data_IF_134261755828
#
_entry.id   IF_134261755828
#
_cell.length_a   1.000
_cell.length_b   1.000
_cell.length_c   1.000
_cell.angle_alpha   90.00
_cell.angle_beta   90.00
_cell.angle_gamma   90.00
#
_symmetry.space_group_name_H-M   'P 1'
#
loop_
_entity.id
_entity.type
_entity.pdbx_description
1 polymer ?
#
# COMPACT_ATOMS: atom_id res chain seq x y z
N UNK A 1 26.77 16.67 -13.27
CA UNK A 1 25.56 16.25 -12.63
C UNK A 1 25.25 15.07 -13.25
N UNK A 2 25.28 14.36 -14.08
CA UNK A 2 24.95 12.83 -14.12
C UNK A 2 25.21 12.06 -13.48
N UNK A 3 26.75 12.30 -13.07
CA UNK A 3 27.56 11.37 -12.38
C UNK A 3 26.67 11.51 -11.02
N UNK A 4 26.24 12.41 -10.45
CA UNK A 4 25.58 12.62 -9.11
C UNK A 4 24.40 12.20 -8.88
N UNK A 5 23.16 11.57 -10.11
CA UNK A 5 22.21 11.08 -10.14
C UNK A 5 22.77 9.68 -9.72
N UNK A 6 23.71 9.10 -10.58
CA UNK A 6 25.06 7.91 -10.90
C UNK A 6 25.08 7.73 -9.12
N UNK A 7 25.47 8.06 -8.65
CA UNK A 7 25.98 8.12 -7.27
C UNK A 7 25.37 7.95 -6.14
N UNK A 8 24.17 8.69 -6.46
CA UNK A 8 22.99 8.28 -5.63
C UNK A 8 22.65 6.86 -5.51
N UNK A 9 22.86 6.66 -6.88
CA UNK A 9 21.85 4.83 -7.46
C UNK A 9 23.02 3.84 -7.02
N UNK A 10 24.56 4.36 -6.82
CA UNK A 10 25.51 3.48 -6.41
C UNK A 10 25.54 3.30 -5.12
N UNK A 11 25.21 4.08 -4.21
CA UNK A 11 25.49 3.45 -2.56
C UNK A 11 24.18 2.70 -1.85
N UNK A 12 23.39 1.54 -2.90
CA UNK A 12 22.60 0.80 -2.58
C UNK A 12 23.57 -0.77 -2.95
N UNK A 13 23.44 -1.40 -2.05
CA UNK A 13 24.50 -2.97 -1.51
C UNK A 13 23.40 -3.92 -1.83
N UNK A 14 23.76 -4.89 -2.90
CA UNK A 14 22.44 -5.89 -2.94
C UNK A 14 22.83 -6.89 -1.72
N UNK A 15 21.87 -6.98 -0.84
CA UNK A 15 22.35 -7.55 0.38
C UNK A 15 20.97 -8.40 0.53
N UNK A 16 19.93 -9.44 0.61
CA UNK A 16 18.79 -10.29 1.00
C UNK A 16 18.07 -9.72 -0.05
N UNK A 17 17.14 -9.90 -1.34
CA UNK A 17 16.83 -9.86 -1.84
C UNK A 17 15.35 -10.94 -1.55
N UNK A 18 14.24 -10.35 -1.72
CA UNK A 18 12.93 -11.00 -0.98
C UNK A 18 13.07 -12.46 -2.13
N UNK A 19 12.74 -13.76 -1.62
CA UNK A 19 12.78 -15.11 -2.23
C UNK A 19 12.22 -15.11 -4.03
N UNK A 20 11.15 -13.21 -3.83
CA UNK A 20 10.48 -13.26 -5.49
C UNK A 20 11.85 -12.62 -6.89
N UNK A 21 12.70 -12.27 -5.96
CA UNK A 21 13.66 -11.27 -7.11
C UNK A 21 14.66 -11.99 -7.37
N UNK A 22 15.64 -11.93 -8.22
CA UNK A 22 16.50 -11.99 -8.47
C UNK A 22 18.22 -11.38 -8.93
N UNK A 23 17.48 -10.39 -9.13
CA UNK A 23 17.68 -8.70 -9.46
C UNK A 23 17.22 -7.83 -8.81
N UNK A 24 17.98 -6.86 -8.67
CA UNK A 24 17.05 -5.62 -8.36
C UNK A 24 16.28 -4.87 -9.73
N UNK A 25 14.91 -4.60 -9.91
CA UNK A 25 14.40 -4.03 -11.07
C UNK A 25 14.25 -2.56 -11.20
N UNK A 26 14.38 -1.63 -11.83
CA UNK A 26 14.46 -0.77 -12.10
C UNK A 26 12.95 -0.27 -13.27
N UNK A 27 11.90 0.35 -12.44
CA UNK A 27 11.03 0.64 -13.32
C UNK A 27 10.76 2.44 -13.61
N UNK A 28 10.78 2.39 -14.79
CA UNK A 28 10.81 3.89 -15.49
C UNK A 28 9.49 4.06 -15.99
N UNK A 29 9.61 5.28 -15.34
CA UNK A 29 8.08 5.80 -15.69
C UNK A 29 7.81 6.40 -17.06
N UNK A 30 7.45 6.60 -18.15
CA UNK A 30 7.20 7.28 -19.43
C UNK A 30 5.85 8.01 -19.06
N UNK A 31 6.12 9.03 -20.62
CA UNK A 31 4.96 9.53 -20.65
C UNK A 31 4.71 11.05 -20.51
N UNK A 32 3.47 12.57 -20.91
CA UNK A 32 3.60 13.52 -20.94
C UNK A 32 3.16 13.85 -19.54
N UNK A 33 3.38 14.85 -19.05
CA UNK A 33 2.51 15.43 -18.09
C UNK A 33 1.74 15.47 -17.83
N UNK A 34 0.49 15.78 -16.42
CA UNK A 34 -0.65 15.50 -16.41
C UNK A 34 -1.08 14.00 -16.90
N UNK A 35 0.10 12.92 -17.00
CA UNK A 35 -0.51 11.57 -17.06
C UNK A 35 -0.59 10.31 -16.20
N UNK A 36 -0.79 10.73 -14.36
CA UNK A 36 -1.31 9.96 -13.61
C UNK A 36 0.41 9.32 -13.57
N UNK A 37 1.65 9.28 -13.32
CA UNK A 37 2.76 9.11 -13.54
C UNK A 37 3.11 8.72 -12.13
N UNK A 38 3.06 9.82 -11.59
CA UNK A 38 3.20 9.98 -10.02
C UNK A 38 2.14 9.25 -9.26
N UNK A 39 0.63 9.40 -9.29
CA UNK A 39 0.05 8.76 -8.72
C UNK A 39 0.00 7.28 -9.12
N UNK A 40 0.44 6.36 -10.40
CA UNK A 40 1.18 5.07 -10.23
C UNK A 40 2.11 4.60 -9.36
N UNK A 41 2.78 5.46 -9.48
CA UNK A 41 4.59 5.07 -8.91
C UNK A 41 4.10 5.34 -7.47
N UNK A 42 3.22 6.20 -6.59
CA UNK A 42 3.21 6.20 -5.43
C UNK A 42 2.64 4.94 -4.78
N UNK A 43 1.20 4.57 -5.68
CA UNK A 43 0.22 3.75 -5.19
C UNK A 43 1.23 1.90 -5.84
N UNK A 44 2.17 2.03 -6.73
CA UNK A 44 2.93 1.15 -7.19
C UNK A 44 3.65 0.64 -5.90
N UNK A 45 3.67 1.63 -5.79
CA UNK A 45 5.06 1.29 -4.34
C UNK A 45 4.70 0.98 -3.04
N UNK A 46 3.74 1.85 -2.46
CA UNK A 46 2.86 1.12 -1.55
C UNK A 46 2.15 -0.13 -1.04
N UNK A 47 1.84 -0.49 -2.58
CA UNK A 47 1.80 -2.03 -2.52
C UNK A 47 2.82 -3.11 -2.56
N UNK A 48 3.81 -2.83 -3.49
CA UNK A 48 5.18 -3.35 -3.79
C UNK A 48 6.02 -3.64 -2.08
N UNK A 49 5.49 -2.62 -1.16
CA UNK A 49 6.34 -2.86 0.30
C UNK A 49 5.23 -3.16 1.07
N UNK A 50 3.95 -2.99 1.02
CA UNK A 50 2.83 -4.03 1.42
C UNK A 50 3.10 -5.16 1.60
N UNK A 51 3.77 -5.94 0.52
CA UNK A 51 3.53 -7.31 0.13
C UNK A 51 5.09 -7.74 0.15
N UNK A 52 6.04 -6.75 1.18
CA UNK A 52 6.99 -7.05 1.60
C UNK A 52 8.13 -7.15 0.61
N UNK A 53 8.12 -6.20 -0.66
CA UNK A 53 9.50 -5.92 -1.58
C UNK A 53 9.66 -4.48 -1.28
N UNK A 54 10.68 -4.22 -0.84
CA UNK A 54 11.83 -3.29 -0.43
C UNK A 54 11.48 -2.20 -1.75
N UNK A 55 10.70 -1.15 -1.75
CA UNK A 55 10.44 -0.22 -3.10
C UNK A 55 10.81 0.91 -2.76
N UNK A 56 11.17 1.98 -3.36
CA UNK A 56 11.25 3.37 -3.21
C UNK A 56 11.26 4.68 -4.56
N UNK A 57 10.78 5.32 -4.24
CA UNK A 57 10.15 6.14 -5.01
C UNK A 57 11.13 7.31 -5.30
N UNK A 58 11.58 7.48 -6.41
CA UNK A 58 12.87 8.89 -6.91
C UNK A 58 12.27 9.71 -8.21
N UNK A 59 11.70 10.82 -7.07
CA UNK A 59 10.86 12.09 -7.88
C UNK A 59 12.01 12.56 -8.34
N UNK A 60 12.26 12.78 -9.50
CA UNK A 60 13.02 14.09 -10.39
C UNK A 60 12.63 15.16 -9.96
N UNK A 61 11.48 15.81 -10.25
CA UNK A 61 11.24 17.34 -9.87
C UNK A 61 11.32 17.43 -7.61
N UNK A 62 11.65 16.60 -7.60
CA UNK A 62 11.81 16.84 -6.22
C UNK A 62 13.04 17.36 -5.83
N UNK A 63 14.33 16.52 -6.64
CA UNK A 63 15.90 16.35 -6.61
C UNK A 63 15.68 17.85 -7.01
N UNK A 64 15.24 17.94 -7.77
CA UNK A 64 15.47 19.12 -9.26
C UNK A 64 14.76 20.25 -7.85
N UNK A 65 14.12 20.31 -7.41
CA UNK A 65 13.69 21.25 -6.08
C UNK A 65 14.74 22.21 -5.00
N UNK A 66 15.42 20.70 -4.39
CA UNK A 66 16.34 20.91 -3.68
C UNK A 66 17.71 21.81 -3.79
N UNK A 67 18.19 21.20 -5.37
CA UNK A 67 19.17 21.28 -5.95
C UNK A 67 19.03 22.82 -6.58
N UNK A 68 17.97 23.44 -7.00
CA UNK A 68 17.82 24.60 -7.55
C UNK A 68 17.72 25.79 -6.29
N UNK A 69 17.43 25.30 -5.14
CA UNK A 69 17.72 26.18 -3.95
C UNK A 69 19.11 26.80 -3.80
N UNK A 70 19.95 25.63 -4.66
CA UNK A 70 21.98 25.81 -3.90
C UNK A 70 22.74 26.74 -5.42
N UNK A 71 21.79 26.84 -6.16
CA UNK A 71 22.48 27.51 -7.51
C UNK A 71 21.37 28.37 -8.39
N UNK A 72 21.62 29.61 -7.69
CA UNK A 72 20.70 30.62 -8.65
C UNK A 72 21.14 30.88 -10.03
N UNK A 73 20.89 30.89 -10.96
CA UNK A 73 21.32 30.93 -12.63
C UNK A 73 22.00 29.71 -12.84
N UNK A 74 21.49 29.58 -14.02
CA UNK A 74 22.22 28.53 -15.50
C UNK A 74 21.68 26.95 -15.57
N UNK A 75 20.22 26.58 -15.35
CA UNK A 75 20.11 25.11 -15.74
C UNK A 75 18.97 25.42 -16.32
N UNK A 76 18.52 25.63 -17.76
CA UNK A 76 17.59 25.61 -18.33
C UNK A 76 17.59 24.44 -19.32
N UNK A 77 17.04 23.20 -19.27
CA UNK A 77 16.86 22.06 -20.14
C UNK A 77 17.69 21.23 -19.36
N UNK A 78 16.82 20.70 -18.52
CA UNK A 78 16.85 19.14 -18.07
C UNK A 78 15.65 18.41 -18.56
N UNK A 79 15.77 17.28 -19.70
CA UNK A 79 14.85 16.82 -20.13
C UNK A 79 14.65 15.51 -19.61
N UNK A 80 13.62 15.17 -18.80
CA UNK A 80 13.62 13.84 -17.89
C UNK A 80 11.87 13.32 -17.80
N UNK A 81 11.04 13.65 -18.59
CA UNK A 81 10.22 12.82 -18.79
C UNK A 81 10.18 11.65 -19.54
N UNK A 82 11.39 11.13 -19.69
CA UNK A 82 11.69 9.53 -20.78
C UNK A 82 11.37 9.82 -21.58
N UNK A 83 10.58 10.47 -22.53
CA UNK A 83 10.13 11.03 -23.72
C UNK A 83 10.33 10.66 -24.62
N UNK A 84 12.16 10.68 -24.56
CA UNK A 84 12.69 10.49 -25.90
C UNK A 84 13.41 9.44 -26.11
N UNK A 85 13.95 8.27 -26.93
CA UNK A 85 14.38 7.37 -27.55
C UNK A 85 16.13 7.24 -26.87
N UNK A 86 16.80 8.44 -26.86
CA UNK A 86 18.38 8.53 -26.72
C UNK A 86 17.71 8.43 -25.09
N UNK A 87 17.23 9.11 -24.28
CA UNK A 87 16.98 9.22 -22.81
C UNK A 87 16.97 7.35 -22.49
N UNK A 88 16.13 6.88 -23.16
CA UNK A 88 15.48 5.38 -22.94
C UNK A 88 16.98 4.37 -23.04
N UNK A 89 17.35 4.61 -23.77
CA UNK A 89 18.91 3.68 -24.21
C UNK A 89 19.77 4.26 -22.88
N UNK A 90 19.83 5.65 -22.64
CA UNK A 90 20.64 5.76 -21.79
C UNK A 90 20.97 5.31 -20.09
N UNK A 91 19.57 5.17 -20.19
CA UNK A 91 18.88 4.60 -18.98
C UNK A 91 19.23 2.96 -18.72
N UNK A 92 18.57 2.54 -19.49
CA UNK A 92 19.01 0.60 -20.17
C UNK A 92 20.47 0.40 -19.93
N UNK A 93 21.34 1.37 -20.91
CA UNK A 93 22.67 0.71 -20.69
C UNK A 93 23.18 1.01 -19.22
N UNK A 94 22.94 1.95 -18.27
CA UNK A 94 23.35 2.30 -17.03
C UNK A 94 22.81 0.76 -15.71
N UNK A 95 21.69 0.48 -16.36
CA UNK A 95 20.71 -0.66 -15.65
C UNK A 95 21.59 -1.41 -16.10
N UNK A 96 22.10 -2.25 -16.78
CA UNK A 96 23.30 -3.07 -17.35
C UNK A 96 23.92 -2.82 -16.88
N UNK A 97 25.06 -2.02 -16.69
CA UNK A 97 26.08 -1.52 -15.76
C UNK A 97 26.34 -1.84 -14.57
N UNK A 98 24.62 -2.13 -13.65
CA UNK A 98 24.41 -2.12 -12.56
C UNK A 98 23.93 -3.39 -11.95
N UNK A 99 23.40 -4.33 -13.39
CA UNK A 99 23.52 -5.54 -13.26
C UNK A 99 21.65 -5.61 -12.68
N UNK A 100 20.71 -4.46 -13.47
CA UNK A 100 19.64 -3.96 -12.45
C UNK A 100 19.01 -4.67 -13.92
N UNK A 101 17.22 -5.17 -13.65
CA UNK A 101 16.68 -5.07 -14.81
C UNK A 101 16.01 -4.15 -15.27
N UNK A 102 15.47 -3.73 -15.95
CA UNK A 102 14.29 -2.46 -16.63
C UNK A 102 12.85 -2.39 -16.63
N UNK A 103 11.92 -2.44 -16.36
CA UNK A 103 10.50 -2.68 -16.88
C UNK A 103 10.04 -1.07 -16.76
N UNK A 104 9.46 -0.61 -18.23
CA UNK A 104 8.79 0.95 -18.23
C UNK A 104 7.30 0.79 -17.93
N UNK A 105 6.81 1.78 -17.58
CA UNK A 105 5.45 1.72 -17.37
C UNK A 105 5.14 3.53 -18.14
N UNK A 106 4.74 3.53 -19.29
CA UNK A 106 3.98 4.37 -20.02
C UNK A 106 2.65 4.32 -19.76
N UNK A 107 2.32 5.64 -19.37
CA UNK A 107 1.02 6.36 -19.23
C UNK A 107 0.49 7.40 -20.29
N UNK A 108 -0.71 6.50 -21.23
CA UNK A 108 -1.07 7.07 -22.08
C UNK A 108 -2.65 7.79 -21.93
N UNK A 109 -2.67 9.02 -22.50
CA UNK A 109 -3.57 9.79 -22.02
C UNK A 109 -4.13 10.60 -22.92
N UNK A 110 -5.48 10.87 -23.89
CA UNK A 110 -5.67 11.60 -25.13
C UNK A 110 -6.94 12.40 -24.65
N UNK A 111 -7.76 11.64 -23.70
CA UNK A 111 -8.87 12.10 -23.23
C UNK A 111 -8.67 13.69 -22.40
N UNK A 112 -9.15 15.07 -22.65
CA UNK A 112 -8.78 15.98 -22.31
C UNK A 112 -9.97 16.35 -21.27
N UNK A 113 -11.05 15.72 -20.79
CA UNK A 113 -11.53 15.61 -19.24
C UNK A 113 -10.86 15.19 -18.29
N UNK A 114 -9.73 13.65 -18.84
CA UNK A 114 -9.38 13.09 -18.09
C UNK A 114 -8.00 13.91 -17.51
N UNK A 115 -7.56 14.89 -18.57
CA UNK A 115 -5.95 15.60 -18.34
C UNK A 115 -6.71 16.66 -17.46
N UNK A 116 -7.93 17.71 -18.14
CA UNK A 116 -7.76 18.66 -16.92
C UNK A 116 -8.25 18.50 -15.90
N UNK A 117 -8.82 17.09 -15.02
CA UNK A 117 -9.11 16.71 -13.89
C UNK A 117 -7.77 16.77 -13.21
N UNK A 118 -6.78 15.79 -13.90
CA UNK A 118 -5.74 15.50 -13.61
C UNK A 118 -4.41 17.05 -12.50
N UNK A 119 -4.96 17.99 -14.05
CA UNK A 119 -4.34 18.98 -13.41
C UNK A 119 -4.85 19.94 -12.24
N UNK A 120 -5.68 20.00 -11.94
CA UNK A 120 -6.83 20.76 -11.43
C UNK A 120 -6.69 19.92 -10.14
N UNK A 121 -6.67 18.44 -9.50
CA UNK A 121 -6.41 18.02 -8.52
C UNK A 121 -5.29 17.63 -7.72
N UNK A 122 -4.25 18.03 -8.41
CA UNK A 122 -2.41 17.49 -8.76
C UNK A 122 -1.60 19.04 -8.98
N UNK A 123 -2.03 19.81 -9.83
CA UNK A 123 -0.84 20.53 -10.38
C UNK A 123 -1.40 21.85 -9.44
N UNK A 124 -2.62 22.03 -9.72
CA UNK A 124 -3.02 24.03 -9.38
C UNK A 124 -2.84 23.56 -7.81
N UNK A 125 -2.88 22.34 -6.81
CA UNK A 125 -2.24 22.39 -5.40
C UNK A 125 -0.90 22.57 -4.91
N UNK A 126 0.04 22.11 -6.40
CA UNK A 126 1.39 22.11 -6.41
C UNK A 126 2.46 23.34 -5.72
N UNK A 127 3.22 23.34 -5.08
CA UNK A 127 3.96 24.21 -4.35
C UNK A 127 4.50 25.41 -6.10
N UNK A 128 4.63 24.77 -7.74
CA UNK A 128 5.10 25.85 -8.65
C UNK A 128 3.77 26.60 -8.88
N UNK A 129 2.37 26.57 -7.95
CA UNK A 129 1.47 27.08 -8.58
C UNK A 129 0.85 28.28 -7.14
N UNK A 130 1.33 28.06 -5.94
CA UNK A 130 0.97 28.61 -5.17
C UNK A 130 0.31 30.20 -4.92
N UNK A 131 0.82 30.60 -6.02
CA UNK A 131 0.34 31.89 -5.95
C UNK A 131 -0.36 32.69 -7.22
N UNK A 132 -0.84 31.20 -7.84
CA UNK A 132 -1.30 31.56 -9.32
C UNK A 132 -2.65 31.51 -9.44
N UNK A 133 -3.53 32.36 -10.27
CA UNK A 133 -5.17 31.76 -10.16
C UNK A 133 -5.28 30.42 -10.75
N UNK A 134 -6.30 29.62 -10.51
CA UNK A 134 -6.32 27.96 -11.10
C UNK A 134 -6.51 28.05 -12.60
N UNK A 135 -7.23 28.75 -13.09
CA UNK A 135 -7.63 29.04 -14.63
C UNK A 135 -6.03 29.38 -15.61
N UNK A 136 -5.68 30.20 -14.54
CA UNK A 136 -4.29 30.83 -15.63
C UNK A 136 -3.22 29.26 -15.13
N UNK A 137 -2.90 28.53 -13.53
CA UNK A 137 -2.43 27.80 -13.79
C UNK A 137 -2.60 26.79 -14.42
N UNK A 138 -4.03 26.06 -15.00
CA UNK A 138 -4.35 25.27 -15.95
C UNK A 138 -3.70 25.70 -17.25
N UNK A 139 -3.86 27.15 -17.67
CA UNK A 139 -3.54 27.59 -19.02
C UNK A 139 -2.02 27.36 -19.19
N UNK A 140 -1.11 27.82 -18.29
CA UNK A 140 0.25 27.62 -18.29
C UNK A 140 0.48 26.18 -18.41
N UNK A 141 -0.12 24.96 -17.78
CA UNK A 141 0.18 23.48 -17.43
C UNK A 141 -0.16 22.67 -19.09
N UNK A 142 -0.99 23.75 -19.91
CA UNK A 142 -1.79 23.26 -20.81
C UNK A 142 -0.33 23.61 -22.02
N UNK A 143 -0.22 24.70 -21.80
CA UNK A 143 0.65 24.92 -22.85
C UNK A 143 2.42 24.75 -22.42
N UNK A 144 2.93 24.11 -21.41
CA UNK A 144 3.56 22.98 -20.93
C UNK A 144 3.26 21.46 -21.25
N UNK A 145 2.24 21.05 -21.87
CA UNK A 145 1.78 19.75 -22.40
C UNK A 145 2.39 19.54 -24.05
N UNK A 146 2.40 21.13 -24.42
CA UNK A 146 2.31 21.24 -26.02
C UNK A 146 3.93 21.42 -26.13
N UNK A 147 4.58 22.16 -25.11
CA UNK A 147 5.85 21.60 -25.51
C UNK A 147 6.14 20.11 -25.30
N UNK A 148 6.17 19.42 -24.20
CA UNK A 148 6.52 18.01 -24.34
C UNK A 148 6.47 17.13 -25.13
N UNK A 149 4.67 17.37 -25.97
CA UNK A 149 4.27 17.01 -27.48
C UNK A 149 5.59 16.90 -28.63
N UNK A 150 6.20 18.05 -28.81
CA UNK A 150 7.05 18.28 -29.75
C UNK A 150 8.16 17.01 -29.70
N UNK A 151 8.94 17.10 -28.31
CA UNK A 151 9.67 16.01 -28.38
C UNK A 151 9.40 14.81 -27.85
N UNK A 152 8.02 14.06 -27.43
CA UNK A 152 7.65 13.01 -27.06
C UNK A 152 7.92 11.66 -28.01
N UNK A 153 8.52 10.84 -28.19
CA UNK A 153 8.70 9.56 -28.67
C UNK A 153 8.36 8.91 -27.94
N UNK A 154 6.58 8.19 -27.96
CA UNK A 154 6.13 7.01 -27.24
C UNK A 154 7.01 5.89 -27.30
N UNK A 155 6.80 4.85 -26.73
CA UNK A 155 7.31 3.61 -26.54
C UNK A 155 6.81 3.03 -28.18
N UNK A 156 7.66 2.11 -28.89
CA UNK A 156 7.27 1.96 -30.25
C UNK A 156 7.32 0.34 -30.35
N UNK A 157 6.06 -0.29 -30.54
CA UNK A 157 5.95 -1.57 -30.82
C UNK A 157 6.98 -2.12 -31.41
N UNK A 158 7.69 -2.06 -32.47
CA UNK A 158 8.53 -2.52 -33.20
C UNK A 158 9.90 -2.17 -32.84
N UNK A 159 10.15 -0.80 -33.16
CA UNK A 159 11.58 -0.91 -32.67
C UNK A 159 12.38 -0.72 -31.14
N UNK A 160 11.17 -1.16 -29.98
CA UNK A 160 11.11 -1.31 -28.57
C UNK A 160 10.86 -3.09 -27.93
N UNK A 161 10.75 -4.09 -29.16
CA UNK A 161 10.39 -4.92 -29.23
C UNK A 161 11.00 -5.87 -28.13
N UNK A 162 11.92 -5.60 -27.93
CA UNK A 162 13.23 -6.53 -26.53
C UNK A 162 13.20 -5.70 -25.39
N UNK A 163 12.39 -4.58 -25.20
CA UNK A 163 12.13 -4.03 -23.99
C UNK A 163 11.05 -4.65 -23.17
N UNK A 164 11.23 -4.65 -21.54
CA UNK A 164 9.71 -5.58 -20.93
C UNK A 164 9.31 -3.96 -20.76
N UNK A 165 7.82 -4.01 -21.07
CA UNK A 165 6.99 -2.74 -20.74
C UNK A 165 5.45 -3.08 -20.76
N UNK A 166 4.69 -1.85 -19.71
CA UNK A 166 3.28 -1.40 -19.80
C UNK A 166 3.09 -0.69 -20.74
N UNK A 167 2.10 -0.32 -21.28
CA UNK A 167 1.68 0.91 -22.02
C UNK A 167 0.13 0.99 -21.16
N UNK A 168 -0.30 2.03 -20.68
CA UNK A 168 -1.70 2.34 -20.02
C UNK A 168 -2.53 3.29 -20.92
N UNK A 169 -3.24 3.02 -21.21
CA UNK A 169 -4.23 3.93 -21.75
C UNK A 169 -5.41 4.54 -21.47
N UNK A 170 -5.85 6.03 -21.55
CA UNK A 170 -6.66 6.22 -21.01
C UNK A 170 -7.01 5.86 -19.35
N UNK A 171 -6.44 5.76 -18.62
CA UNK A 171 -6.33 5.53 -16.98
C UNK A 171 -6.83 4.14 -17.20
N UNK A 172 -6.68 3.02 -18.27
CA UNK A 172 -6.41 1.54 -17.88
C UNK A 172 -7.84 1.04 -19.04
N UNK A 173 -8.29 2.36 -19.66
CA UNK A 173 -9.10 1.85 -20.70
C UNK A 173 -8.73 0.42 -21.47
N UNK A 174 -7.61 0.37 -22.00
CA UNK A 174 -6.39 -0.52 -22.74
C UNK A 174 -4.86 -0.44 -22.06
N UNK A 175 -4.62 -1.88 -22.16
CA UNK A 175 -3.28 -1.82 -21.98
C UNK A 175 -2.42 -2.69 -23.46
N UNK A 176 -1.25 -2.73 -23.19
CA UNK A 176 0.02 -3.63 -24.00
C UNK A 176 0.36 -3.75 -23.02
N UNK A 177 1.19 -5.38 -23.34
CA UNK A 177 2.19 -5.59 -22.28
C UNK A 177 3.21 -6.35 -23.21
N UNK A 178 4.61 -5.56 -23.41
CA UNK A 178 5.62 -6.37 -24.10
C UNK A 178 6.55 -7.55 -23.10
N UNK A 179 7.30 -8.79 -23.35
CA UNK A 179 8.64 -8.97 -22.54
C UNK A 179 8.36 -9.00 -21.43
N UNK A 180 7.29 -9.40 -20.52
CA UNK A 180 7.17 -9.85 -19.05
C UNK A 180 8.65 -10.86 -18.82
N UNK A 181 9.50 -10.60 -17.72
CA UNK A 181 10.54 -10.93 -17.67
C UNK A 181 10.62 -12.38 -16.34
N UNK A 182 9.88 -11.72 -15.46
CA UNK A 182 9.83 -12.50 -14.37
C UNK A 182 8.54 -12.06 -13.63
N UNK A 183 8.13 -13.25 -12.32
CA UNK A 183 7.25 -12.78 -11.37
C UNK A 183 7.00 -11.24 -10.94
N UNK A 184 7.90 -10.51 -10.59
CA UNK A 184 7.75 -9.61 -10.22
C UNK A 184 6.74 -7.83 -11.16
N UNK A 185 7.61 -8.53 -12.55
CA UNK A 185 7.20 -7.69 -13.26
C UNK A 185 5.70 -8.08 -13.76
N UNK A 186 5.44 -9.28 -13.77
CA UNK A 186 4.12 -9.74 -13.76
C UNK A 186 2.92 -9.71 -12.55
N UNK A 187 3.40 -9.49 -11.79
CA UNK A 187 2.58 -8.71 -10.60
C UNK A 187 2.61 -7.54 -10.45
N UNK A 188 3.96 -6.41 -11.13
CA UNK A 188 3.36 -5.24 -11.45
C UNK A 188 2.21 -5.04 -12.63
N UNK A 189 2.33 -5.82 -13.05
CA UNK A 189 1.12 -5.95 -15.00
C UNK A 189 -0.36 -5.79 -13.97
N UNK A 190 -0.31 -7.23 -13.33
CA UNK A 190 -1.73 -7.59 -12.53
C UNK A 190 -2.18 -6.52 -11.71
N UNK A 191 -1.80 -5.93 -10.97
CA UNK A 191 -1.66 -4.72 -9.99
C UNK A 191 -1.89 -3.43 -10.49
N UNK A 192 -1.26 -3.25 -12.06
CA UNK A 192 -1.75 -1.84 -12.57
C UNK A 192 -2.82 -2.38 -13.82
N UNK A 193 -3.18 -3.43 -14.07
CA UNK A 193 -4.45 -3.67 -14.62
C UNK A 193 -5.82 -3.78 -13.80
N UNK A 194 -5.59 -3.63 -12.12
CA UNK A 194 -6.89 -3.32 -11.41
C UNK A 194 -7.03 -2.20 -10.64
N UNK A 195 -6.13 -1.23 -10.85
CA UNK A 195 -6.14 -0.05 -10.42
C UNK A 195 -7.21 0.82 -11.42
N UNK A 196 -7.78 2.08 -10.49
CA UNK A 196 -8.54 2.99 -11.18
C UNK A 196 -8.65 4.10 -10.40
N UNK A 197 -8.62 5.50 -11.24
CA UNK A 197 -8.72 6.70 -10.47
C UNK A 197 -10.12 7.07 -10.39
N UNK A 198 -11.08 6.58 -10.19
CA UNK A 198 -12.44 6.69 -9.87
C UNK A 198 -12.79 7.23 -8.54
N UNK A 199 -13.05 8.12 -7.89
CA UNK A 199 -13.32 8.69 -6.67
C UNK A 199 -14.38 7.41 -6.07
N UNK A 200 -13.76 6.89 -5.03
CA UNK A 200 -14.91 6.47 -4.26
C UNK A 200 -14.69 5.87 -2.76
N UNK A 201 -15.32 5.39 -1.99
CA UNK A 201 -15.62 4.95 -1.09
C UNK A 201 -15.78 4.04 -0.36
N UNK A 202 -14.09 3.68 0.59
CA UNK A 202 -13.81 2.17 1.17
C UNK A 202 -14.57 2.86 2.98
N UNK A 203 -15.23 1.61 3.20
CA UNK A 203 -15.42 1.75 4.78
C UNK A 203 -14.93 0.35 5.38
N UNK A 204 -14.44 0.41 6.11
CA UNK A 204 -14.05 -0.35 6.96
C UNK A 204 -14.50 -0.51 8.65
N UNK A 205 -15.31 -1.90 9.44
CA UNK A 205 -15.67 -1.57 10.58
C UNK A 205 -15.13 -3.12 10.74
N UNK A 206 -15.00 -3.48 12.20
CA UNK A 206 -14.96 -4.67 13.16
C UNK A 206 -16.36 -5.53 12.73
N UNK A 207 -16.65 -6.43 13.31
CA UNK A 207 -18.04 -6.72 13.58
C UNK A 207 -18.17 -6.24 14.91
N UNK A 208 -19.29 -6.35 15.40
CA UNK A 208 -19.53 -6.04 16.65
C UNK A 208 -19.49 -7.19 17.69
N UNK A 209 -19.37 -6.48 18.77
CA UNK A 209 -18.56 -6.80 20.44
C UNK A 209 -19.32 -8.39 20.07
N UNK A 210 -18.14 -9.54 19.95
CA UNK A 210 -18.57 -10.38 20.07
C UNK A 210 -18.56 -11.09 21.50
N UNK A 211 -18.86 -12.31 22.20
CA UNK A 211 -19.05 -13.23 23.25
C UNK A 211 -17.43 -13.20 23.73
N UNK A 212 -16.57 -13.36 22.78
CA UNK A 212 -15.58 -14.02 23.34
C UNK A 212 -14.57 -12.62 23.34
N UNK A 213 -15.11 -11.42 22.99
CA UNK A 213 -14.68 -10.17 23.22
C UNK A 213 -14.69 -9.51 24.74
N UNK A 214 -16.21 -10.17 25.05
CA UNK A 214 -15.87 -10.00 26.10
C UNK A 214 -15.75 -10.68 27.44
N UNK A 215 -15.21 -11.92 27.18
CA UNK A 215 -14.59 -12.41 27.88
C UNK A 215 -12.54 -12.91 27.68
N UNK A 216 -12.51 -11.21 26.83
CA UNK A 216 -11.05 -11.21 26.96
C UNK A 216 -10.46 -12.13 25.70
N UNK A 217 -11.17 -13.00 25.16
CA UNK A 217 -10.30 -14.27 24.47
C UNK A 217 -10.11 -14.13 22.86
N UNK A 218 -8.89 -14.58 22.31
CA UNK A 218 -8.53 -14.21 21.28
C UNK A 218 -9.16 -15.48 20.31
N UNK A 219 -9.45 -15.12 19.29
CA UNK A 219 -9.32 -16.73 17.98
C UNK A 219 -11.10 -16.88 18.17
N UNK A 220 -11.52 -18.21 17.86
CA UNK A 220 -13.00 -18.56 18.19
C UNK A 220 -13.81 -17.97 16.76
N UNK A 221 -14.54 -18.63 17.29
CA UNK A 221 -16.22 -18.46 16.13
C UNK A 221 -17.06 -18.09 17.04
N UNK A 222 -17.43 -17.37 17.84
CA UNK A 222 -18.10 -16.91 19.10
C UNK A 222 -19.24 -15.85 18.17
N UNK A 223 -20.81 -15.79 18.39
CA UNK A 223 -21.64 -14.59 18.01
C UNK A 223 -21.51 -13.92 18.62
N UNK A 224 -21.92 -12.23 18.13
CA UNK A 224 -22.39 -11.18 18.75
C UNK A 224 -23.00 -11.48 19.86
N UNK A 225 -22.55 -10.55 20.95
CA UNK A 225 -23.10 -10.10 22.18
C UNK A 225 -24.59 -9.14 21.78
N UNK A 226 -25.32 -8.96 23.42
CA UNK A 226 -26.43 -8.06 23.20
C UNK A 226 -26.02 -6.72 22.62
N UNK A 227 -24.38 -5.82 23.44
CA UNK A 227 -24.23 -5.05 22.55
C UNK A 227 -23.49 -4.77 20.79
N UNK A 228 -22.98 -6.00 20.50
CA UNK A 228 -22.57 -6.52 19.01
C UNK A 228 -24.08 -6.37 18.36
N UNK A 229 -25.24 -7.06 18.64
CA UNK A 229 -26.12 -6.78 17.82
C UNK A 229 -27.52 -5.33 17.48
N UNK A 230 -27.15 -4.19 19.01
CA UNK A 230 -27.12 -2.98 18.84
C UNK A 230 -26.07 -2.47 17.67
N UNK A 231 -24.72 -2.97 17.81
CA UNK A 231 -24.25 -2.35 16.69
C UNK A 231 -24.34 -2.61 15.28
N UNK A 232 -24.21 -3.01 15.01
CA UNK A 232 -25.02 -4.22 13.91
C UNK A 232 -26.22 -3.36 13.33
N UNK A 233 -26.97 -2.90 14.27
CA UNK A 233 -28.82 -2.42 13.73
C UNK A 233 -27.92 -1.06 13.17
N UNK A 234 -26.54 -0.34 14.23
CA UNK A 234 -26.76 1.15 14.06
C UNK A 234 -25.30 1.33 12.71
N UNK A 235 -25.31 0.17 13.02
CA UNK A 235 -24.26 0.37 11.35
C UNK A 235 -25.13 0.16 10.08
N UNK A 236 -26.26 -0.59 9.71
CA UNK A 236 -26.88 -0.53 9.05
C UNK A 236 -27.79 0.33 8.67
N UNK A 237 -28.16 1.13 9.82
CA UNK A 237 -28.79 3.04 9.56
C UNK A 237 -27.85 3.99 9.71
N UNK A 238 -26.64 3.78 9.58
CA UNK A 238 -25.60 4.74 9.15
C UNK A 238 -24.95 4.32 7.72
N UNK A 239 -25.09 3.25 7.18
CA UNK A 239 -24.40 2.90 6.01
C UNK A 239 -25.50 3.26 5.09
N UNK A 240 -27.11 2.95 5.57
CA UNK A 240 -28.63 3.79 4.73
C UNK A 240 -28.00 5.13 4.60
N UNK A 241 -28.18 5.95 5.90
CA UNK A 241 -28.04 7.68 5.76
C UNK A 241 -26.79 7.75 4.72
N UNK A 242 -25.54 7.20 4.31
CA UNK A 242 -24.88 7.83 3.76
C UNK A 242 -24.93 7.78 2.03
N UNK A 243 -26.27 7.08 1.86
CA UNK A 243 -27.08 6.94 0.57
C UNK A 243 -25.89 6.72 -0.72
N UNK A 244 -24.98 5.14 -0.36
CA UNK A 244 -24.30 4.89 -1.23
C UNK A 244 -24.98 4.30 -2.50
N UNK A 245 -24.05 4.64 -3.39
CA UNK A 245 -24.71 3.56 -4.53
C UNK A 245 -24.04 2.68 -5.15
N UNK A 246 -24.48 1.44 -5.60
CA UNK A 246 -23.68 -0.22 -5.37
C UNK A 246 -22.85 -0.85 -4.38
N UNK A 247 -23.05 0.00 -3.41
CA UNK A 247 -22.31 -0.37 -2.19
C UNK A 247 -22.01 -1.78 -2.02
N UNK A 248 -20.86 -2.49 -2.31
CA UNK A 248 -20.63 -4.33 -1.93
C UNK A 248 -20.32 -3.97 -0.73
N UNK A 249 -20.84 -5.18 0.06
CA UNK A 249 -20.32 -5.63 1.16
C UNK A 249 -19.62 -6.87 1.55
N UNK A 250 -18.34 -7.09 2.19
CA UNK A 250 -18.09 -8.29 2.53
C UNK A 250 -17.74 -8.59 3.57
N UNK A 251 -17.86 -9.82 4.01
CA UNK A 251 -17.38 -10.06 5.30
C UNK A 251 -16.49 -11.49 5.53
N UNK A 252 -15.83 -11.82 6.72
CA UNK A 252 -15.31 -13.06 6.57
C UNK A 252 -16.45 -14.28 6.50
N UNK A 253 -15.93 -14.85 6.79
CA UNK A 253 -16.99 -16.76 6.98
C UNK A 253 -17.05 -17.04 8.50
N UNK A 254 -16.54 -15.83 9.34
CA UNK A 254 -16.52 -16.29 10.63
C UNK A 254 -18.20 -15.29 11.38
N UNK A 255 -18.99 -16.58 11.82
CA UNK A 255 -20.21 -16.03 12.23
C UNK A 255 -20.61 -14.29 12.77
N UNK A 256 -19.52 -13.89 13.84
CA UNK A 256 -20.13 -12.34 14.39
C UNK A 256 -19.59 -11.68 13.42
N UNK A 257 -18.92 -11.78 11.87
CA UNK A 257 -19.13 -10.73 10.84
C UNK A 257 -20.15 -11.13 9.73
N UNK A 258 -20.64 -11.86 10.02
CA UNK A 258 -21.58 -12.60 8.70
C UNK A 258 -23.32 -11.87 9.76
N UNK A 259 -22.86 -12.23 11.01
CA UNK A 259 -24.33 -11.66 11.88
C UNK A 259 -24.29 -9.91 11.75
N UNK A 260 -23.46 -9.71 11.62
CA UNK A 260 -23.16 -7.98 11.36
C UNK A 260 -24.02 -7.50 10.27
N UNK A 261 -23.43 -8.16 9.40
CA UNK A 261 -23.82 -7.87 7.72
C UNK A 261 -25.61 -8.19 7.74
N UNK A 262 -25.79 -9.24 8.10
CA UNK A 262 -27.16 -9.75 7.63
C UNK A 262 -28.43 -8.11 8.39
N UNK A 263 -27.65 -7.35 9.84
CA UNK A 263 -28.39 -6.42 9.98
C UNK A 263 -28.59 -5.16 8.91
N UNK A 264 -27.82 -5.07 8.04
CA UNK A 264 -27.28 -4.29 7.01
C UNK A 264 -29.02 -4.20 5.99
N UNK A 265 -29.29 -5.50 5.81
CA UNK A 265 -30.21 -6.18 4.49
C UNK A 265 -29.85 -5.38 3.19
N UNK A 266 -28.53 -5.84 2.70
CA UNK A 266 -27.68 -5.51 1.81
C UNK A 266 -27.23 -7.13 1.25
N UNK A 267 -27.38 -7.47 0.13
CA UNK A 267 -26.71 -8.80 0.19
C UNK A 267 -24.80 -8.51 0.22
N UNK A 268 -24.30 -9.58 0.38
CA UNK A 268 -22.89 -9.66 1.02
C UNK A 268 -22.09 -10.93 0.79
N UNK A 269 -20.88 -10.71 0.28
CA UNK A 269 -19.95 -12.00 0.11
C UNK A 269 -18.96 -12.31 1.18
N UNK A 270 -18.77 -13.87 1.05
CA UNK A 270 -17.96 -14.07 2.47
C UNK A 270 -16.98 -14.49 1.62
N UNK A 271 -15.92 -13.61 2.07
CA UNK A 271 -14.18 -14.14 1.96
C UNK A 271 -13.79 -14.86 3.21
N UNK A 272 -13.23 -16.44 3.13
CA UNK A 272 -12.40 -17.00 3.84
C UNK A 272 -11.30 -15.96 4.05
N UNK A 273 -10.21 -15.15 3.22
CA UNK A 273 -9.18 -14.46 2.74
C UNK A 273 -9.44 -13.40 4.04
N UNK A 274 -10.63 -12.67 4.60
CA UNK A 274 -10.92 -12.05 5.66
C UNK A 274 -10.94 -13.01 7.27
N UNK A 275 -11.17 -13.84 6.91
CA UNK A 275 -10.92 -14.39 8.39
C UNK A 275 -9.73 -14.18 9.66
N UNK A 276 -9.71 -13.90 10.90
CA UNK A 276 -9.03 -13.01 11.84
C UNK A 276 -7.82 -14.39 11.40
N UNK A 277 -6.90 -13.38 12.42
CA UNK A 277 -5.57 -14.22 12.38
C UNK A 277 -5.70 -15.36 13.10
N UNK A 278 -4.84 -16.43 12.51
CA UNK A 278 -5.12 -17.74 13.23
C UNK A 278 -4.31 -17.68 14.56
N UNK A 279 -4.51 -17.62 15.68
CA UNK A 279 -3.90 -17.79 16.68
C UNK A 279 -3.38 -19.24 17.34
N UNK A 280 -3.67 -20.38 16.26
CA UNK A 280 -3.26 -22.27 16.40
C UNK A 280 -3.57 -22.19 17.55
N UNK A 281 -2.24 -23.13 18.49
CA UNK A 281 -2.61 -23.34 19.76
C UNK A 281 -2.78 -22.44 21.40
N UNK A 282 -2.77 -21.00 20.71
CA UNK A 282 -3.59 -20.18 21.50
C UNK A 282 -4.79 -19.38 20.63
N UNK A 283 -5.23 -19.87 20.29
CA UNK A 283 -7.21 -19.81 19.95
C UNK A 283 -7.84 -20.00 21.19
N UNK A 284 -8.42 -19.42 21.64
CA UNK A 284 -9.74 -19.33 22.27
C UNK A 284 -9.15 -18.81 23.55
N UNK A 285 -7.97 -18.54 23.96
CA UNK A 285 -7.26 -18.07 25.01
C UNK A 285 -7.34 -16.80 25.42
N UNK A 286 -7.07 -16.23 26.86
CA UNK A 286 -7.00 -14.56 27.02
C UNK A 286 -5.42 -14.61 26.91
N UNK A 287 -5.09 -13.12 26.89
CA UNK A 287 -4.08 -13.15 27.17
C UNK A 287 -2.77 -13.31 28.19
N UNK A 288 -3.76 -13.18 29.38
CA UNK A 288 -3.37 -13.80 30.69
C UNK A 288 -2.85 -15.30 30.63
N UNK A 289 -3.52 -16.36 30.43
CA UNK A 289 -3.56 -17.62 30.18
C UNK A 289 -2.64 -17.72 28.93
N UNK A 290 -2.33 -17.00 27.74
CA UNK A 290 -0.98 -17.55 26.96
C UNK A 290 0.23 -17.03 27.61
N UNK A 291 0.06 -15.53 28.32
CA UNK A 291 1.34 -15.52 29.09
C UNK A 291 1.50 -16.70 30.43
N UNK A 292 1.02 -17.08 31.21
CA UNK A 292 0.99 -17.67 32.06
C UNK A 292 1.43 -19.44 31.70
N UNK A 293 0.84 -19.68 30.17
CA UNK A 293 0.52 -20.93 29.67
C UNK A 293 1.63 -21.30 28.75
N UNK A 294 2.19 -20.12 28.16
CA UNK A 294 3.34 -19.69 27.11
C UNK A 294 3.75 -18.52 27.00
N UNK A 295 4.99 -18.74 28.02
CA UNK A 295 5.78 -17.23 28.47
C UNK A 295 6.23 -17.06 27.26
N UNK A 296 6.86 -17.90 27.06
CA UNK A 296 8.27 -17.74 25.82
C UNK A 296 7.56 -16.96 24.73
N UNK A 297 6.41 -17.76 24.18
CA UNK A 297 5.28 -17.12 22.53
C UNK A 297 5.00 -16.01 23.24
N UNK A 298 3.91 -15.60 24.38
CA UNK A 298 4.04 -14.10 24.66
C UNK A 298 5.36 -13.49 24.01
N UNK A 299 6.49 -13.69 24.79
CA UNK A 299 7.61 -12.53 25.22
C UNK A 299 7.88 -12.61 23.66
N UNK A 300 8.20 -13.73 22.89
CA UNK A 300 8.41 -13.39 21.25
C UNK A 300 7.49 -12.72 20.52
N UNK A 301 5.92 -12.73 20.57
CA UNK A 301 5.51 -11.95 20.13
C UNK A 301 5.34 -10.33 20.09
N UNK A 302 5.97 -10.39 21.81
CA UNK A 302 6.14 -8.98 21.65
C UNK A 302 7.46 -8.14 21.47
N UNK A 303 8.55 -8.54 21.07
CA UNK A 303 9.57 -8.62 20.27
C UNK A 303 9.47 -8.29 19.16
N UNK A 304 8.69 -9.34 17.73
CA UNK A 304 8.34 -8.90 16.75
C UNK A 304 7.70 -9.46 16.36
N UNK A 305 6.35 -8.74 16.67
CA UNK A 305 4.69 -9.18 16.72
C UNK A 305 4.36 -9.15 15.24
N UNK A 306 4.80 -7.99 13.94
CA UNK A 306 5.02 -8.64 12.88
C UNK A 306 5.06 -9.99 12.28
N UNK A 307 6.54 -10.50 12.53
CA UNK A 307 6.76 -11.49 11.76
C UNK A 307 6.67 -12.86 12.72
N UNK A 308 6.33 -12.64 13.88
CA UNK A 308 6.23 -13.79 14.82
C UNK A 308 4.86 -14.51 14.29
N UNK A 309 5.31 -15.94 14.48
CA UNK A 309 3.78 -16.85 14.20
C UNK A 309 3.73 -17.68 15.34
N UNK A 310 2.45 -17.43 15.35
CA UNK A 310 1.85 -18.56 16.35
C UNK A 310 1.99 -19.96 16.30
N UNK A 311 2.47 -20.61 17.00
CA UNK A 311 2.69 -22.08 16.80
C UNK A 311 1.58 -22.77 16.30
N UNK A 312 1.56 -23.42 14.54
CA UNK A 312 0.29 -23.62 14.09
C UNK A 312 -0.48 -22.94 13.56
N UNK A 313 -0.46 -21.70 13.41
CA UNK A 313 -0.87 -20.86 13.38
C UNK A 313 -0.26 -19.40 12.58
N UNK A 314 -0.94 -18.07 12.49
CA UNK A 314 -0.88 -16.83 11.49
C UNK A 314 0.51 -16.04 11.82
N UNK A 315 1.25 -15.30 11.45
CA UNK A 315 2.10 -14.20 11.81
C UNK A 315 1.07 -13.29 11.08
N UNK A 316 1.18 -11.64 11.19
CA UNK A 316 0.90 -10.86 10.59
C UNK A 316 1.12 -10.79 9.21
N UNK A 317 2.66 -11.22 8.88
CA UNK A 317 3.23 -11.23 7.49
C UNK A 317 2.49 -12.58 6.30
N UNK A 318 1.90 -13.49 7.23
CA UNK A 318 1.02 -14.38 6.32
C UNK A 318 -0.15 -13.68 6.17
N UNK A 319 -0.94 -13.16 7.27
CA UNK A 319 -1.74 -12.26 7.23
C UNK A 319 -1.71 -11.61 5.55
N UNK A 320 -0.80 -10.95 5.37
CA UNK A 320 -0.56 -9.79 4.34
C UNK A 320 -0.68 -10.44 3.66
N UNK A 321 0.20 -11.63 3.18
CA UNK A 321 -0.04 -12.53 1.64
C UNK A 321 -1.28 -13.15 1.76
N UNK A 322 -1.60 -13.40 3.26
CA UNK A 322 -3.29 -14.26 2.52
C UNK A 322 -4.76 -12.74 1.79
N UNK A 323 -4.53 -11.66 2.48
CA UNK A 323 -4.89 -10.71 2.29
C UNK A 323 -4.55 -9.72 0.74
N UNK A 324 -3.95 -10.40 -0.01
CA UNK A 324 -3.44 -9.78 -1.06
C UNK A 324 -4.49 -10.12 -2.31
N UNK A 325 -5.25 -11.11 -2.42
CA UNK A 325 -6.59 -10.56 -3.51
C UNK A 325 -7.91 -10.01 -2.64
N UNK A 326 -7.50 -9.61 -1.70
CA UNK A 326 -8.68 -8.74 -0.84
C UNK A 326 -8.07 -7.48 -1.78
N UNK A 327 -6.81 -6.85 -1.66
CA UNK A 327 -6.19 -5.64 -1.74
C UNK A 327 -6.92 -5.31 -3.45
N UNK A 328 -6.20 -6.69 -4.25
CA UNK A 328 -6.46 -6.23 -5.64
C UNK A 328 -8.10 -6.18 -5.71
N UNK A 329 -9.02 -6.37 -5.00
CA UNK A 329 -10.18 -6.85 -5.22
C UNK A 329 -10.80 -5.15 -4.86
N UNK A 330 -10.35 -4.81 -3.82
CA UNK A 330 -10.40 -3.62 -3.02
C UNK A 330 -10.16 -2.41 -3.71
N UNK A 331 -8.88 -2.77 -4.82
CA UNK A 331 -8.16 -1.55 -5.87
C UNK A 331 -9.10 -1.39 -7.14
N UNK A 332 -9.96 -2.71 -7.32
CA UNK A 332 -10.75 -2.40 -8.83
C UNK A 332 -12.40 -2.53 -8.46
N UNK A 333 -12.87 -2.04 -7.66
CA UNK A 333 -14.04 -2.07 -6.77
C UNK A 333 -14.09 -0.66 -6.25
N UNK A 334 -15.77 -0.15 -6.73
CA UNK A 334 -15.58 1.23 -5.99
C UNK A 334 -16.03 1.62 -4.76
N UNK A 335 -17.41 1.08 -4.27
CA UNK A 335 -18.14 1.68 -3.14
C UNK A 335 -18.04 0.22 -2.27
N UNK A 336 -17.54 -0.04 -1.18
CA UNK A 336 -17.22 -1.45 -0.75
C UNK A 336 -17.35 -1.07 0.99
N UNK A 337 -17.80 -1.78 1.71
CA UNK A 337 -18.00 -1.77 2.82
C UNK A 337 -17.03 -3.31 3.47
N UNK A 338 -15.76 -3.55 4.19
CA UNK A 338 -15.73 -4.16 4.52
C UNK A 338 -15.82 -4.53 6.32
N UNK A 339 -16.75 -5.21 6.65
CA UNK A 339 -16.30 -6.16 8.15
C UNK A 339 -16.01 -7.15 8.23
N UNK A 340 -15.30 -6.80 9.07
CA UNK A 340 -13.90 -8.04 8.99
C UNK A 340 -13.21 -7.96 11.06
N UNK A 341 -12.16 -8.27 10.98
CA UNK A 341 -11.63 -8.50 12.40
C UNK A 341 -10.17 -7.53 12.48
N UNK A 342 -9.69 -7.07 14.07
CA UNK A 342 -8.80 -6.88 14.09
C UNK A 342 -7.65 -6.75 13.68
N UNK A 343 -7.00 -8.04 13.72
CA UNK A 343 -5.41 -8.23 12.47
C UNK A 343 -5.94 -7.75 11.32
N UNK A 344 -7.06 -8.75 10.70
CA UNK A 344 -7.29 -8.26 9.40
C UNK A 344 -7.25 -6.87 9.03
N UNK A 345 -8.37 -5.75 9.76
CA UNK A 345 -8.69 -4.48 9.23
C UNK A 345 -7.79 -3.61 9.92
N UNK A 346 -6.46 -3.96 10.87
CA UNK A 346 -5.05 -3.36 10.79
C UNK A 346 -4.33 -3.41 9.39
N UNK A 347 -4.35 -4.95 8.54
CA UNK A 347 -3.38 -5.20 7.34
C UNK A 347 -4.28 -3.86 6.26
N UNK A 348 -5.63 -4.21 6.32
CA UNK A 348 -5.97 -3.16 5.04
C UNK A 348 -5.67 -2.21 5.63
N UNK A 349 -5.82 -0.98 6.60
CA UNK A 349 -5.11 0.35 6.74
C UNK A 349 -4.20 -0.09 6.32
N UNK A 350 -3.22 -0.52 6.90
CA UNK A 350 -1.89 -0.16 6.50
C UNK A 350 -1.10 -0.64 4.87
N UNK A 351 -2.12 -1.17 4.48
CA UNK A 351 -2.08 -0.80 2.93
C UNK A 351 -2.83 0.40 2.23
N UNK A 352 -4.08 1.18 3.10
CA UNK A 352 -4.48 2.50 2.67
C UNK A 352 -3.82 3.65 2.49
N UNK A 353 -3.20 3.49 3.93
CA UNK A 353 -2.49 4.80 4.96
C UNK A 353 -0.91 5.00 4.77
N UNK A 354 -0.71 3.50 4.18
CA UNK A 354 1.21 3.24 3.67
C UNK A 354 1.69 3.53 5.05
N UNK A 355 1.74 2.54 5.47
CA UNK A 355 2.03 2.21 7.13
C UNK A 355 3.29 0.73 6.74
N UNK A 356 4.46 1.38 7.48
CA UNK A 356 5.19 0.00 7.68
C UNK A 356 4.58 -0.99 8.88
N UNK A 357 5.47 -2.77 8.20
CA UNK A 357 5.79 -3.75 8.89
C UNK A 357 5.70 -3.35 10.16
N UNK A 358 6.76 -2.26 10.72
CA UNK A 358 6.40 -2.51 12.56
C UNK A 358 5.55 -1.53 12.82
N UNK A 359 4.34 -0.76 12.28
CA UNK A 359 3.65 0.27 12.81
C UNK A 359 2.32 -0.55 12.52
N UNK A 360 2.27 -1.50 11.66
CA UNK A 360 0.76 -1.96 11.08
C UNK A 360 0.50 -3.37 12.57
N UNK A 361 1.21 -3.78 13.13
CA UNK A 361 0.20 -4.88 14.21
C UNK A 361 -0.05 -3.88 15.43
N UNK A 362 0.06 -2.89 15.63
CA UNK A 362 -0.37 -1.57 16.21
C UNK A 362 -1.28 -0.66 16.05
N UNK A 363 -1.53 -0.43 14.81
CA UNK A 363 -2.87 0.45 14.58
C UNK A 363 -4.06 0.19 15.02
N UNK A 364 -4.63 1.46 15.56
CA UNK A 364 -5.78 1.07 16.35
C UNK A 364 -7.36 1.26 15.53
N UNK A 365 -7.71 -0.10 15.67
CA UNK A 365 -9.20 -0.63 15.15
C UNK A 365 -9.93 -0.78 16.25
N UNK A 366 -10.14 0.28 16.97
CA UNK A 366 -11.83 0.48 18.08
C UNK A 366 -13.08 -0.57 17.58
N UNK A 367 -13.67 -1.11 18.27
CA UNK A 367 -14.87 -2.07 18.12
C UNK A 367 -16.05 -0.72 17.42
N UNK A 368 -17.02 -0.64 17.11
CA UNK A 368 -18.31 -0.24 17.12
C UNK A 368 -17.85 1.63 16.07
N UNK A 369 -16.56 1.19 15.65
CA UNK A 369 -15.95 2.32 14.73
C UNK A 369 -16.07 2.23 13.40
N UNK A 370 -16.52 2.64 12.50
CA UNK A 370 -16.77 2.56 10.97
C UNK A 370 -15.41 3.66 10.47
N UNK A 371 -14.77 3.24 9.74
CA UNK A 371 -13.46 4.07 9.47
C UNK A 371 -13.93 4.38 7.64
N UNK A 372 -14.25 5.47 7.18
CA UNK A 372 -14.57 5.70 5.89
C UNK A 372 -12.97 6.56 5.49
N UNK A 373 -12.85 5.66 4.39
CA UNK A 373 -11.80 5.99 3.51
C UNK A 373 -12.18 6.49 2.17
N UNK A 374 -11.49 7.82 1.56
CA UNK A 374 -11.64 8.56 0.76
C UNK A 374 -10.03 8.00 -0.39
N UNK A 375 -9.77 7.49 -0.98
CA UNK A 375 -8.82 7.90 -1.59
C UNK A 375 -7.97 9.20 -2.49
N UNK A 376 -7.22 9.49 -2.40
CA UNK A 376 -6.85 11.02 -2.89
C UNK A 376 -5.91 10.84 -3.52
N UNK A 377 -4.96 11.88 -4.44
CA UNK A 377 -4.24 11.90 -5.48
C UNK A 377 -3.03 11.15 -4.76
N UNK A 378 -2.65 11.47 -3.40
CA UNK A 378 -1.04 11.46 -2.87
C UNK A 378 -1.52 10.17 -1.33
N UNK A 379 -2.70 9.63 -1.52
CA UNK A 379 -2.78 9.02 -0.01
C UNK A 379 -4.60 8.86 0.36
N UNK A 380 -4.71 8.36 1.34
CA UNK A 380 -6.27 8.35 1.70
C UNK A 380 -6.56 9.06 2.81
N UNK A 381 -7.58 9.73 2.59
CA UNK A 381 -8.38 10.80 4.06
C UNK A 381 -9.29 9.57 4.92
N UNK A 382 -8.96 9.75 6.11
CA UNK A 382 -9.65 8.83 7.21
C UNK A 382 -10.84 9.53 7.65
N UNK A 383 -12.05 9.30 7.87
CA UNK A 383 -12.74 9.87 9.00
C UNK A 383 -13.55 9.03 9.70
N UNK A 384 -13.27 8.65 11.38
CA UNK A 384 -13.58 7.85 11.83
C UNK A 384 -14.84 8.34 12.76
N UNK A 385 -15.89 7.07 12.42
CA UNK A 385 -17.55 7.53 13.06
C UNK A 385 -17.53 6.45 13.92
N UNK A 386 -18.07 6.91 15.18
CA UNK A 386 -18.30 6.06 16.35
C UNK A 386 -19.46 5.94 16.52
N UNK A 387 -20.66 4.90 16.49
CA UNK A 387 -21.91 4.53 16.20
C UNK A 387 -22.40 4.46 17.72
N UNK A 388 -22.09 5.03 18.36
CA UNK A 388 -22.60 5.43 19.99
C UNK A 388 -23.05 4.33 20.45
N UNK A 389 -22.19 2.77 20.40
CA UNK A 389 -22.43 2.13 21.01
C UNK A 389 -21.35 0.94 21.70
N UNK A 390 -21.45 1.27 23.15
CA UNK A 390 -20.35 0.86 23.74
C UNK A 390 -19.72 -0.67 23.68
N UNK A 391 -18.12 -0.75 23.75
CA UNK A 391 -17.30 -2.29 23.62
C UNK A 391 -16.61 -1.87 24.13
N UNK A 392 -15.78 -3.34 24.77
CA UNK A 392 -14.78 -3.25 25.16
C UNK A 392 -13.76 -3.43 24.56
N UNK A 393 -12.33 -2.50 25.40
CA UNK A 393 -11.44 -2.58 24.48
C UNK A 393 -10.54 -3.95 24.60
N UNK A 394 -10.60 -3.92 23.26
CA UNK A 394 -9.32 -5.06 22.80
C UNK A 394 -7.75 -4.81 21.99
N UNK A 395 -7.52 -3.32 22.36
CA UNK A 395 -6.05 -2.76 21.83
C UNK A 395 -5.32 -3.11 23.20
N UNK A 396 -4.17 -4.07 22.57
CA UNK A 396 -2.98 -3.75 23.62
C UNK A 396 -1.94 -3.32 22.79
N UNK A 397 -1.52 -2.26 23.52
CA UNK A 397 -0.61 -1.28 23.05
C UNK A 397 0.67 -2.02 22.64
N UNK A 398 1.96 -0.80 22.53
CA UNK A 398 3.05 -1.77 22.26
C UNK A 398 3.93 -1.42 24.04
N UNK A 399 4.37 -3.05 24.13
CA UNK A 399 5.34 -3.02 25.54
C UNK A 399 6.34 -1.93 25.47
N UNK A 400 6.57 -1.20 26.70
CA UNK A 400 7.22 -0.18 26.14
C UNK A 400 8.60 -0.62 27.14
N UNK A 401 9.72 -0.26 26.95
CA UNK A 401 11.17 -0.22 26.53
C UNK A 401 11.64 -1.21 27.89
N UNK A 402 10.93 -0.92 28.70
CA UNK A 402 11.41 -1.62 30.51
C UNK A 402 11.30 -3.23 30.47
N UNK A 403 10.04 -3.67 29.75
CA UNK A 403 9.62 -4.85 29.92
C UNK A 403 10.59 -5.42 29.28
N UNK A 404 11.50 -4.80 28.39
CA UNK A 404 12.18 -5.81 27.32
C UNK A 404 13.57 -6.76 28.05
N UNK A 405 14.02 -5.71 29.10
CA UNK A 405 15.03 -6.26 30.04
C UNK A 405 14.77 -7.30 30.70
N UNK A 406 13.79 -7.80 31.63
CA UNK A 406 13.13 -8.66 31.82
C UNK A 406 12.80 -10.02 30.52
N UNK A 407 12.84 -9.89 29.68
CA UNK A 407 12.73 -10.92 28.94
C UNK A 407 14.19 -10.89 28.32
N UNK A 408 15.17 -10.26 28.67
CA UNK A 408 16.10 -10.77 28.11
C UNK A 408 16.87 -11.57 29.00
N UNK A 409 16.97 -11.52 30.04
CA UNK A 409 16.87 -12.50 31.33
C UNK A 409 16.35 -13.62 30.98
N UNK A 410 15.38 -13.68 30.72
CA UNK A 410 14.59 -15.09 30.52
C UNK A 410 15.49 -16.40 29.90
N UNK A 411 15.83 -15.44 28.69
CA UNK A 411 16.20 -15.79 27.10
C UNK A 411 17.49 -16.30 27.47
N UNK A 412 18.69 -15.42 28.56
CA UNK A 412 19.81 -15.92 28.69
C UNK A 412 19.91 -16.92 28.85
N UNK A 413 18.93 -17.37 30.50
CA UNK A 413 19.05 -18.68 30.88
C UNK A 413 18.73 -19.75 29.46
N UNK A 414 17.80 -19.48 29.09
CA UNK A 414 17.14 -20.11 27.61
C UNK A 414 18.70 -20.48 26.23
N UNK A 415 19.21 -19.14 26.27
CA UNK A 415 20.29 -19.33 24.86
C UNK A 415 21.05 -20.50 25.07
N UNK A 416 21.45 -21.17 26.33
CA UNK A 416 22.14 -22.33 26.61
C UNK A 416 21.44 -22.96 26.68
N UNK A 417 20.22 -23.67 26.04
CA UNK A 417 19.29 -24.98 25.36
C UNK A 417 19.09 -24.82 23.84
N UNK A 418 19.37 -23.48 23.34
CA UNK A 418 19.19 -23.88 22.01
C UNK A 418 19.98 -22.58 21.22
N UNK A 419 20.79 -23.42 20.36
CA UNK A 419 21.90 -22.49 19.39
C UNK A 419 21.51 -22.71 18.09
N UNK A 420 21.30 -21.23 17.50
CA UNK A 420 20.98 -21.13 15.54
C UNK A 420 19.45 -20.67 15.46
N UNK A 421 19.19 -19.62 15.42
CA UNK A 421 18.84 -19.02 13.94
C UNK A 421 18.41 -17.32 14.52
N UNK A 422 19.14 -16.51 14.64
CA UNK A 422 18.83 -14.98 14.38
C UNK A 422 20.30 -14.37 13.75
N UNK A 423 20.02 -14.25 12.21
CA UNK A 423 20.96 -13.57 11.97
C UNK A 423 19.85 -11.52 11.64
N UNK A 424 20.65 -10.99 12.35
CA UNK A 424 20.20 -9.51 12.18
C UNK A 424 21.00 -9.48 10.95
N UNK A 425 20.04 -8.70 10.02
CA UNK A 425 20.00 -8.15 8.65
C UNK A 425 19.91 -6.77 8.52
N UNK A 426 20.45 -6.05 9.34
CA UNK A 426 19.96 -4.26 9.13
C UNK A 426 20.94 -3.93 8.15
N UNK A 427 20.11 -4.08 6.27
CA UNK A 427 20.86 -3.53 5.46
C UNK A 427 19.63 -3.38 4.55
N UNK A 428 18.92 -2.33 4.82
CA UNK A 428 18.04 -2.04 3.94
C UNK A 428 18.48 -1.74 2.05
N UNK A 429 17.75 -3.16 1.34
CA UNK A 429 18.51 -3.52 0.43
C UNK A 429 17.37 -3.07 -0.72
N UNK A 430 17.54 -2.33 -1.04
CA UNK A 430 16.31 -1.46 -2.11
C UNK A 430 15.81 -2.68 -3.35
N UNK A 431 14.92 -3.72 -3.48
CA UNK A 431 14.72 -4.67 -4.70
C UNK A 431 14.11 -3.72 -5.71
N UNK A 432 13.39 -2.60 -5.76
CA UNK A 432 12.92 -2.16 -6.95
C UNK A 432 12.89 -0.34 -6.95
N UNK A 433 13.42 0.05 -7.63
CA UNK A 433 13.74 1.49 -7.89
C UNK A 433 12.28 1.92 -8.65
N UNK A 434 11.56 2.75 -8.41
CA UNK A 434 10.34 3.85 -9.33
C UNK A 434 10.67 5.16 -9.23
N UNK A 435 11.75 5.79 -10.80
CA UNK A 435 11.88 6.60 -11.60
C UNK A 435 10.64 7.55 -11.84
N UNK A 436 10.41 8.79 -11.72
CA UNK A 436 9.00 9.13 -11.92
C UNK A 436 9.15 10.64 -11.92
N UNK A 437 8.90 11.86 -12.49
CA UNK A 437 8.96 12.61 -12.79
C UNK A 437 7.53 13.65 -13.33
N UNK A 438 7.45 14.51 -12.46
CA UNK A 438 6.59 15.96 -12.92
C UNK A 438 7.50 17.19 -13.53
N UNK A 439 7.71 16.78 -14.82
CA UNK A 439 8.32 18.10 -15.74
C UNK A 439 8.15 19.88 -15.35
N UNK A 440 9.20 20.41 -15.23
CA UNK A 440 9.03 21.63 -15.41
C UNK A 440 10.40 22.14 -16.54
N UNK A 441 10.26 22.91 -17.39
CA UNK A 441 11.58 23.57 -18.17
C UNK A 441 12.52 24.23 -17.50
#
# INVERSE_FOLDING_TARGET
MYNRFLWCLSCFSPASVPQFTNSPTLIVMVGLPARGKTYISKKLTRYLNWIGVPTKVFNLGQYRREAVQSYKMMLQVFDATNTTQERRVSIVSFAKEKGYKVFFVESICDDPEIIAQNITDVKVSSPDYLNCDKDEALADFLKRIECYKQTYVPLDDEKDRRLSYIKIFNVGSRYLVNCVQDHIQSRIVYYLMNIHVTPRSIFLSRHGESNMNLLGRIGGDSGLSPRGHKYATALGTFIKSQRIKDLKVWTSHMKRTIQTAEHLGIPYEQWKALNEIDAGVCEEYTYEEIQDNHPEEFALRDQDKYRYRYPKGESYEDLVHRLEPVIMELERQENVLVVCHQAVMRCLLAYLLDKTADELPYLKCPLHTVLKLTPVAYGCKVEHVFLNVEAVNTHRERPGVSFTKHVHLLQAQYKKKMFNRFRKSNTDSICVIIVVECGRI
#
